data_IF_438648037240
#
_entry.id   IF_438648037240
#
_cell.length_a   1.000
_cell.length_b   1.000
_cell.length_c   1.000
_cell.angle_alpha   90.00
_cell.angle_beta   90.00
_cell.angle_gamma   90.00
#
_symmetry.space_group_name_H-M   'P 1'
#
loop_
_entity.id
_entity.type
_entity.pdbx_description
1 polymer ?
#
# COMPACT_ATOMS: atom_id res chain seq x y z
N UNK A 1 27.65 6.89 -10.97
CA UNK A 1 27.30 7.39 -12.57
C UNK A 1 25.89 6.21 -12.65
N UNK A 2 24.79 7.28 -12.99
CA UNK A 2 23.77 6.68 -13.68
C UNK A 2 23.69 6.12 -15.26
N UNK A 3 23.70 5.06 -15.15
CA UNK A 3 23.84 4.47 -16.84
C UNK A 3 23.39 4.88 -17.26
N UNK A 4 23.31 5.66 -18.49
CA UNK A 4 22.31 6.37 -19.42
C UNK A 4 21.82 4.92 -20.37
N UNK A 5 20.78 5.22 -20.14
CA UNK A 5 19.49 3.97 -20.49
C UNK A 5 19.47 4.55 -22.11
N UNK A 6 19.78 3.72 -23.16
CA UNK A 6 19.11 4.37 -24.09
C UNK A 6 17.93 4.11 -24.46
N UNK A 7 17.72 5.54 -24.82
CA UNK A 7 16.07 5.25 -25.05
C UNK A 7 15.39 3.97 -26.29
N UNK A 8 14.10 3.70 -25.52
CA UNK A 8 13.45 2.43 -26.56
C UNK A 8 12.74 2.96 -27.42
N UNK A 9 12.80 2.71 -29.21
CA UNK A 9 11.60 3.33 -30.11
C UNK A 9 10.01 3.53 -29.34
N UNK A 10 9.22 4.14 -29.80
CA UNK A 10 7.76 4.73 -28.94
C UNK A 10 6.83 2.76 -29.48
N UNK A 11 6.87 2.57 -30.34
CA UNK A 11 6.31 0.89 -30.84
C UNK A 11 6.64 0.03 -30.00
N UNK A 12 7.99 0.13 -29.68
CA UNK A 12 8.58 -0.83 -29.09
C UNK A 12 8.36 -0.78 -27.38
N UNK A 13 8.43 0.09 -26.90
CA UNK A 13 8.02 0.72 -25.78
C UNK A 13 6.55 0.07 -25.39
N UNK A 14 5.74 0.60 -26.40
CA UNK A 14 4.06 0.30 -26.18
C UNK A 14 3.93 -1.27 -25.95
N UNK A 15 4.59 -1.91 -27.00
CA UNK A 15 4.30 -3.44 -27.16
C UNK A 15 5.03 -3.89 -25.87
N UNK A 16 6.36 -3.42 -25.15
CA UNK A 16 6.83 -4.00 -24.08
C UNK A 16 6.03 -3.96 -23.19
N UNK A 17 5.44 -2.82 -22.66
CA UNK A 17 4.51 -2.52 -21.65
C UNK A 17 2.90 -3.76 -21.75
N UNK A 18 2.78 -3.31 -22.43
CA UNK A 18 1.15 -4.57 -22.90
C UNK A 18 1.85 -5.92 -22.28
N UNK A 19 2.68 -6.39 -23.03
CA UNK A 19 3.61 -7.42 -22.43
C UNK A 19 3.37 -7.93 -21.17
N UNK A 20 4.50 -6.81 -20.47
CA UNK A 20 4.72 -7.31 -19.12
C UNK A 20 3.25 -6.65 -18.36
N UNK A 21 2.00 -6.04 -18.75
CA UNK A 21 1.04 -6.03 -17.88
C UNK A 21 0.40 -7.52 -18.36
N UNK A 22 0.26 -8.21 -19.49
CA UNK A 22 -0.07 -9.51 -19.67
C UNK A 22 0.91 -10.38 -18.24
N UNK A 23 1.93 -10.37 -18.58
CA UNK A 23 2.74 -11.08 -17.51
C UNK A 23 3.05 -10.80 -15.90
N UNK A 24 2.81 -9.96 -15.77
CA UNK A 24 3.43 -9.65 -14.13
C UNK A 24 1.90 -8.69 -13.69
N UNK A 25 1.11 -8.15 -14.33
CA UNK A 25 -0.53 -7.48 -13.79
C UNK A 25 -1.60 -8.52 -13.32
N UNK A 26 -1.93 -8.39 -12.27
CA UNK A 26 -3.31 -8.96 -11.94
C UNK A 26 -4.44 -8.24 -13.36
N UNK A 27 -5.72 -9.28 -13.51
CA UNK A 27 -6.66 -9.45 -14.34
C UNK A 27 -7.31 -7.94 -14.45
N UNK A 28 -7.33 -7.62 -12.89
CA UNK A 28 -8.20 -6.41 -12.57
C UNK A 28 -7.37 -5.27 -12.99
N UNK A 29 -6.22 -5.33 -12.29
CA UNK A 29 -5.08 -3.81 -13.00
C UNK A 29 -4.85 -3.47 -14.48
N UNK A 30 -4.62 -5.04 -14.97
CA UNK A 30 -4.69 -5.22 -16.03
C UNK A 30 -5.92 -4.24 -17.14
N UNK A 31 -6.97 -4.50 -16.70
CA UNK A 31 -8.34 -3.87 -17.50
C UNK A 31 -8.11 -2.26 -17.62
N UNK A 32 -7.71 -1.74 -16.50
CA UNK A 32 -7.42 -0.30 -16.26
C UNK A 32 -6.04 0.06 -16.54
N UNK A 33 -5.26 -0.17 -16.75
CA UNK A 33 -4.15 -0.31 -17.14
C UNK A 33 -3.75 -0.22 -18.25
N UNK A 34 -4.39 -1.40 -19.25
CA UNK A 34 -3.94 -1.19 -20.52
C UNK A 34 -4.89 -0.35 -21.25
N UNK A 35 -6.41 0.19 -20.85
CA UNK A 35 -6.97 1.32 -21.13
C UNK A 35 -6.01 2.61 -21.44
N UNK A 36 -5.53 2.66 -19.73
CA UNK A 36 -4.69 4.07 -19.78
C UNK A 36 -3.57 4.14 -20.50
N UNK A 37 -2.73 3.32 -20.55
CA UNK A 37 -1.80 2.99 -22.00
C UNK A 37 -2.07 3.53 -23.57
N UNK A 38 -2.92 2.48 -23.76
CA UNK A 38 -3.56 2.95 -24.98
C UNK A 38 -3.92 4.44 -25.19
N UNK A 39 -5.07 5.02 -23.78
CA UNK A 39 -5.09 6.56 -24.22
C UNK A 39 -3.99 7.66 -24.19
N UNK A 40 -2.70 7.16 -23.54
CA UNK A 40 -1.95 8.20 -23.46
C UNK A 40 -0.61 7.97 -24.91
N UNK A 41 -0.19 6.84 -24.72
CA UNK A 41 0.22 6.90 -26.25
C UNK A 41 -0.34 7.30 -27.58
N UNK A 42 -1.70 7.62 -27.67
CA UNK A 42 -2.67 8.09 -28.80
C UNK A 42 -2.60 9.32 -28.38
N UNK A 43 -2.68 9.96 -27.18
CA UNK A 43 -2.30 11.48 -27.05
C UNK A 43 -1.21 12.07 -27.09
N UNK A 44 -0.04 11.17 -27.19
CA UNK A 44 0.99 11.93 -27.59
C UNK A 44 1.45 11.19 -28.80
N UNK A 45 0.37 11.22 -29.77
CA UNK A 45 0.95 10.69 -31.09
C UNK A 45 1.19 11.45 -32.15
N UNK A 46 0.97 12.76 -31.92
CA UNK A 46 1.11 14.04 -32.51
C UNK A 46 2.22 14.97 -32.20
N UNK A 47 2.53 14.73 -30.73
CA UNK A 47 3.51 15.72 -30.67
C UNK A 47 4.72 15.58 -31.08
N UNK A 48 5.48 17.24 -31.42
CA UNK A 48 6.29 17.07 -32.40
C UNK A 48 7.62 17.50 -31.40
N UNK A 49 7.18 18.22 -30.44
CA UNK A 49 8.49 18.87 -29.90
C UNK A 49 9.10 17.87 -28.92
N UNK A 50 10.39 17.73 -29.52
CA UNK A 50 11.36 16.60 -29.43
C UNK A 50 11.79 16.43 -27.63
N UNK A 51 11.39 17.47 -26.80
CA UNK A 51 11.64 17.38 -25.44
C UNK A 51 10.75 16.41 -24.40
N UNK A 52 9.70 16.99 -25.16
CA UNK A 52 8.16 16.54 -24.44
C UNK A 52 8.46 14.89 -25.14
N UNK A 53 8.51 14.62 -26.25
CA UNK A 53 8.84 13.14 -26.94
C UNK A 53 9.84 12.16 -26.02
N UNK A 54 11.01 12.51 -25.48
CA UNK A 54 12.19 12.34 -24.78
C UNK A 54 12.16 11.85 -22.99
N UNK A 55 10.95 13.09 -22.71
CA UNK A 55 10.67 12.87 -21.45
C UNK A 55 9.38 12.12 -21.34
N UNK A 56 8.53 11.97 -22.35
CA UNK A 56 7.55 11.01 -21.92
C UNK A 56 8.12 9.26 -22.30
N UNK A 57 8.80 9.46 -23.18
CA UNK A 57 9.45 8.03 -23.66
C UNK A 57 10.84 7.40 -21.84
N UNK A 58 11.02 8.37 -21.51
CA UNK A 58 11.93 8.17 -20.12
C UNK A 58 10.95 7.67 -19.22
N UNK A 59 9.94 8.46 -18.68
CA UNK A 59 8.74 8.08 -17.51
C UNK A 59 8.39 6.64 -17.87
N UNK A 60 7.86 6.69 -19.76
CA UNK A 60 7.25 4.90 -19.52
C UNK A 60 8.41 4.09 -19.81
N UNK A 61 9.34 4.31 -19.84
CA UNK A 61 10.68 3.48 -19.58
C UNK A 61 10.64 3.08 -17.99
N UNK A 62 10.98 3.95 -17.38
CA UNK A 62 11.11 3.89 -15.80
C UNK A 62 9.64 2.64 -15.36
N UNK A 63 8.75 3.19 -15.78
CA UNK A 63 7.50 2.73 -15.51
C UNK A 63 7.54 1.10 -15.83
N UNK A 64 7.97 0.89 -16.73
CA UNK A 64 8.36 -0.59 -17.32
C UNK A 64 8.96 -1.10 -16.68
N UNK A 65 10.49 -0.52 -16.59
CA UNK A 65 11.02 -1.37 -15.28
C UNK A 65 10.60 -1.65 -14.32
N UNK A 66 9.76 -0.70 -13.84
CA UNK A 66 9.23 -0.81 -12.19
C UNK A 66 8.14 -1.89 -12.05
N UNK A 67 7.24 -2.61 -13.49
CA UNK A 67 6.58 -3.47 -13.67
C UNK A 67 7.16 -4.78 -13.85
N UNK A 68 8.65 -4.55 -14.32
CA UNK A 68 9.99 -5.98 -14.76
C UNK A 68 10.25 -6.02 -13.27
N UNK A 69 10.68 -5.32 -12.62
CA UNK A 69 11.12 -5.29 -11.15
C UNK A 69 10.34 -5.93 -9.98
N UNK A 70 9.08 -5.08 -10.19
CA UNK A 70 8.02 -5.95 -9.04
C UNK A 70 7.71 -7.01 -9.55
N UNK A 71 8.07 -7.76 -10.29
CA UNK A 71 7.75 -9.55 -10.85
C UNK A 71 8.07 -10.16 -9.57
N UNK A 72 7.54 -10.82 -9.10
CA UNK A 72 8.01 -12.31 -7.90
C UNK A 72 8.44 -12.69 -8.43
N UNK A 73 10.38 -12.83 -8.67
CA UNK A 73 10.80 -13.66 -9.58
C UNK A 73 10.37 -15.51 -8.63
N UNK A 74 9.92 -16.15 -9.45
CA UNK A 74 9.88 -17.70 -9.47
C UNK A 74 10.79 -18.35 -9.23
N UNK A 75 12.06 -18.25 -8.16
CA UNK A 75 12.44 -19.21 -7.78
C UNK A 75 12.39 -19.90 -6.63
N UNK A 76 10.80 -21.13 -7.67
CA UNK A 76 10.52 -21.90 -6.38
C UNK A 76 11.69 -23.25 -6.37
N UNK A 77 12.53 -22.72 -5.27
CA UNK A 77 12.99 -23.56 -4.48
C UNK A 77 12.45 -24.58 -4.14
N UNK A 78 12.31 -25.77 -4.46
CA UNK A 78 11.43 -26.98 -4.21
C UNK A 78 12.15 -27.59 -2.84
N UNK A 79 11.48 -26.87 -1.71
CA UNK A 79 11.84 -27.94 -0.42
C UNK A 79 10.82 -28.70 0.02
N UNK A 80 10.85 -29.92 -0.25
CA UNK A 80 9.69 -31.22 -0.06
C UNK A 80 9.55 -30.72 1.58
N UNK A 81 8.52 -30.91 2.27
CA UNK A 81 7.90 -30.71 3.26
C UNK A 81 7.68 -31.96 3.45
N UNK A 82 8.08 -32.33 4.36
CA UNK A 82 7.18 -34.13 5.29
C UNK A 82 6.23 -33.72 6.06
N UNK A 83 5.00 -34.20 5.53
CA UNK A 83 3.10 -34.73 5.71
C UNK A 83 4.13 -35.16 7.06
N UNK A 84 3.27 -34.26 8.24
CA UNK A 84 2.42 -35.13 9.68
C UNK A 84 1.52 -33.79 10.36
N UNK A 85 0.33 -34.73 10.14
CA UNK A 85 -1.05 -34.77 10.83
C UNK A 85 -1.13 -34.05 11.85
N UNK A 86 -2.38 -33.45 12.31
CA UNK A 86 -3.22 -33.12 13.37
C UNK A 86 -3.22 -33.28 14.75
N UNK A 87 -3.65 -31.98 15.24
CA UNK A 87 -4.43 -31.74 16.20
C UNK A 87 -4.66 -30.10 16.46
N UNK A 88 -6.17 -29.48 16.51
CA UNK A 88 -7.39 -29.63 17.21
C UNK A 88 -7.50 -27.94 18.13
N UNK A 89 -8.27 -27.10 17.79
CA UNK A 89 -8.72 -26.44 18.75
C UNK A 89 -9.84 -25.69 17.81
N UNK A 90 -10.92 -25.48 17.75
CA UNK A 90 -12.12 -24.39 17.07
C UNK A 90 -12.97 -23.33 18.71
N UNK A 91 -11.68 -21.98 18.91
CA UNK A 91 -12.08 -20.87 19.81
C UNK A 91 -12.51 -20.04 18.99
N UNK A 92 -14.10 -19.06 19.42
CA UNK A 92 -15.14 -18.56 19.20
C UNK A 92 -14.39 -16.86 19.47
N UNK A 93 -14.03 -16.39 18.81
CA UNK A 93 -13.83 -14.58 18.63
C UNK A 93 -13.80 -14.29 17.35
N UNK A 94 -14.31 -13.13 17.17
CA UNK A 94 -14.30 -12.14 16.36
C UNK A 94 -14.30 -12.05 14.43
N UNK A 95 -15.81 -12.09 13.82
CA UNK A 95 -15.54 -11.86 12.83
C UNK A 95 -15.44 -11.00 12.20
N UNK A 96 -14.80 -9.90 12.42
CA UNK A 96 -14.21 -8.53 12.29
C UNK A 96 -13.05 -8.73 11.33
N UNK A 97 -12.13 -9.63 11.42
CA UNK A 97 -11.03 -9.64 11.09
C UNK A 97 -10.34 -10.40 10.11
N UNK A 98 -11.20 -10.51 9.02
CA UNK A 98 -11.35 -11.77 7.51
C UNK A 98 -10.92 -10.69 6.91
N UNK A 99 -11.39 -9.10 6.68
CA UNK A 99 -10.03 -8.13 5.48
C UNK A 99 -8.83 -8.38 5.92
N UNK A 100 -8.68 -8.02 7.00
CA UNK A 100 -7.08 -7.72 7.20
C UNK A 100 -6.16 -8.96 7.57
N UNK A 101 -6.82 -10.17 7.82
CA UNK A 101 -6.47 -11.12 8.01
C UNK A 101 -5.95 -11.69 5.92
N UNK A 102 -6.98 -11.66 5.23
CA UNK A 102 -6.86 -11.77 4.18
C UNK A 102 -6.40 -10.62 3.04
N UNK A 103 -6.54 -9.73 3.58
CA UNK A 103 -4.91 -8.39 2.88
C UNK A 103 -3.85 -9.32 3.27
N UNK A 104 -3.69 -9.17 4.72
CA UNK A 104 -2.37 -9.73 5.17
C UNK A 104 -2.02 -10.97 4.27
N UNK A 105 -2.45 -11.80 3.92
CA UNK A 105 -2.75 -13.28 3.67
C UNK A 105 -2.20 -12.80 1.33
N UNK A 106 -2.99 -12.01 1.27
CA UNK A 106 -2.67 -11.42 0.06
C UNK A 106 -1.18 -10.47 -0.41
N UNK A 107 -0.66 -9.97 1.02
CA UNK A 107 0.08 -9.29 0.87
C UNK A 107 1.58 -10.96 1.64
N UNK A 108 1.30 -11.69 2.46
CA UNK A 108 2.04 -12.39 2.87
C UNK A 108 2.43 -13.56 1.35
N UNK A 109 1.12 -13.58 0.39
CA UNK A 109 1.59 -14.75 -0.80
C UNK A 109 2.18 -13.83 -1.81
N UNK A 110 2.93 -12.84 -1.39
CA UNK A 110 3.69 -11.87 -2.27
C UNK A 110 2.61 -10.62 -3.30
N UNK A 111 1.23 -10.78 -3.17
CA UNK A 111 0.65 -9.42 -4.14
C UNK A 111 0.17 -8.22 -3.42
N UNK A 112 1.23 -7.81 -2.77
CA UNK A 112 1.21 -6.58 -2.21
C UNK A 112 1.45 -5.86 -3.26
N UNK A 113 0.32 -5.08 -4.50
CA UNK A 113 0.74 -4.14 -5.89
C UNK A 113 1.39 -2.87 -5.16
N UNK A 114 2.03 -2.43 -5.45
CA UNK A 114 2.55 -1.24 -4.89
C UNK A 114 4.32 -1.33 -3.97
N UNK A 115 4.45 -0.38 -4.00
CA UNK A 115 5.54 -0.03 -2.65
C UNK A 115 4.80 0.43 -1.22
N UNK A 116 5.21 0.16 -0.20
CA UNK A 116 4.58 0.73 0.93
C UNK A 116 5.25 2.17 1.09
N UNK A 117 4.67 2.89 1.56
CA UNK A 117 5.39 4.08 1.23
C UNK A 117 6.20 4.47 2.56
N UNK A 118 7.81 5.14 2.11
CA UNK A 118 8.82 5.45 2.55
C UNK A 118 8.25 6.25 3.93
N UNK A 119 8.64 5.90 5.32
CA UNK A 119 8.22 6.71 6.74
C UNK A 119 9.10 7.89 6.19
N UNK A 120 10.65 7.94 6.15
CA UNK A 120 11.40 9.42 5.52
C UNK A 120 10.87 10.05 4.80
N UNK A 121 9.82 9.98 4.06
CA UNK A 121 8.96 10.61 2.73
C UNK A 121 7.66 11.29 3.18
N UNK A 122 7.23 10.55 4.87
CA UNK A 122 6.32 11.38 5.54
C UNK A 122 6.46 12.49 6.38
N UNK A 123 7.78 12.28 6.77
CA UNK A 123 8.40 13.17 7.14
C UNK A 123 8.35 14.61 6.51
N UNK A 124 8.93 14.52 5.22
CA UNK A 124 9.20 15.52 4.33
C UNK A 124 7.56 15.90 3.72
N UNK A 125 6.71 15.50 3.71
CA UNK A 125 5.61 16.30 3.47
C UNK A 125 5.20 17.19 4.83
N UNK A 126 3.91 18.31 3.66
CA UNK A 126 3.78 18.92 4.21
C UNK A 126 2.19 18.48 5.32
N UNK A 127 2.22 19.58 6.23
CA UNK A 127 1.16 19.08 7.21
C UNK A 127 -0.13 18.54 6.14
N UNK A 128 -1.09 19.60 5.31
CA UNK A 128 -1.76 19.63 4.44
C UNK A 128 -1.63 18.36 3.56
N UNK A 129 -0.41 17.73 2.62
CA UNK A 129 -0.49 16.43 2.35
C UNK A 129 -0.70 15.21 3.50
N UNK A 130 -0.03 15.32 4.40
CA UNK A 130 -0.23 14.35 5.83
C UNK A 130 -2.13 14.28 5.98
N UNK A 131 -2.19 15.50 5.92
CA UNK A 131 -4.20 15.23 5.96
C UNK A 131 -4.93 14.81 4.93
N UNK A 132 -4.69 14.92 4.10
CA UNK A 132 -5.05 14.31 2.86
C UNK A 132 -4.89 13.09 2.33
N UNK A 133 -3.34 12.77 2.90
CA UNK A 133 -2.96 11.62 3.07
C UNK A 133 -4.09 10.59 3.80
N UNK A 134 -4.16 11.20 5.39
CA UNK A 134 -4.95 10.39 6.20
C UNK A 134 -6.24 10.10 6.13
N UNK A 135 -6.93 11.67 5.12
CA UNK A 135 -8.06 11.08 5.04
C UNK A 135 -8.74 10.22 3.48
N UNK A 136 -7.70 10.08 2.55
CA UNK A 136 -7.91 8.67 1.88
C UNK A 136 -7.28 8.02 2.14
N UNK A 137 -6.19 7.81 2.84
CA UNK A 137 -6.19 6.32 3.74
C UNK A 137 -7.65 5.58 4.82
N UNK A 138 -8.28 6.80 5.75
CA UNK A 138 -9.59 6.58 5.91
C UNK A 138 -10.78 5.96 5.30
N UNK A 139 -10.74 6.81 4.36
CA UNK A 139 -11.73 6.57 3.25
C UNK A 139 -11.57 5.09 2.67
N UNK A 140 -10.36 4.78 2.27
CA UNK A 140 -9.98 3.66 1.56
C UNK A 140 -9.90 2.14 2.65
N UNK A 141 -9.66 2.64 3.34
CA UNK A 141 -10.16 1.17 4.67
C UNK A 141 -11.64 1.51 5.07
N UNK A 142 -12.28 1.85 4.39
CA UNK A 142 -13.99 2.14 5.10
C UNK A 142 -13.94 2.37 6.32
N UNK A 143 -13.18 3.06 6.94
CA UNK A 143 -13.32 3.34 8.19
C UNK A 143 -14.78 4.65 9.09
N UNK A 144 -15.68 4.01 8.15
CA UNK A 144 -16.90 5.30 7.59
C UNK A 144 -18.23 4.57 8.51
N UNK A 145 -17.72 4.07 9.59
CA UNK A 145 -19.02 2.83 10.28
C UNK A 145 -19.16 4.05 11.45
N UNK A 146 -20.32 4.69 11.84
CA UNK A 146 -20.79 5.17 13.82
C UNK A 146 -19.71 4.18 14.79
N UNK A 147 -20.68 3.10 14.32
CA UNK A 147 -20.09 1.87 15.57
C UNK A 147 -18.83 1.91 15.63
N UNK A 148 -17.61 2.04 14.65
CA UNK A 148 -16.13 2.24 14.78
C UNK A 148 -15.70 3.34 15.55
N UNK A 149 -16.52 4.53 14.99
CA UNK A 149 -16.21 5.79 16.20
C UNK A 149 -16.77 5.76 17.73
N UNK A 150 -17.52 4.79 17.54
CA UNK A 150 -18.30 4.58 19.12
C UNK A 150 -17.60 3.14 19.87
N UNK A 151 -16.91 2.79 19.20
CA UNK A 151 -15.79 1.66 19.29
C UNK A 151 -14.34 1.94 19.78
N UNK A 152 -13.77 2.80 19.48
CA UNK A 152 -12.85 3.73 19.55
C UNK A 152 -13.29 4.97 20.39
N UNK A 153 -14.09 5.10 20.47
CA UNK A 153 -14.56 6.19 22.08
C UNK A 153 -14.68 5.51 23.28
N UNK A 154 -15.22 4.05 23.03
CA UNK A 154 -15.21 3.11 24.00
C UNK A 154 -13.70 2.90 24.76
N UNK A 155 -12.76 2.32 23.55
CA UNK A 155 -11.37 1.69 24.01
C UNK A 155 -10.46 2.93 24.49
N UNK A 156 -11.08 4.27 24.18
CA UNK A 156 -9.98 5.43 24.49
C UNK A 156 -10.63 5.80 26.70
N UNK A 157 -12.16 5.73 26.36
CA UNK A 157 -12.50 5.75 27.87
C UNK A 157 -11.83 4.98 28.42
N UNK A 158 -11.93 3.20 28.27
CA UNK A 158 -11.40 2.11 29.19
C UNK A 158 -10.26 2.13 29.27
N UNK A 159 -9.18 2.54 28.17
CA UNK A 159 -7.78 3.16 28.55
C UNK A 159 -7.72 4.02 29.27
N UNK A 160 -8.40 5.26 29.42
CA UNK A 160 -8.25 6.79 30.08
C UNK A 160 -8.43 5.66 31.94
N UNK A 161 -9.54 5.00 32.10
CA UNK A 161 -9.87 4.18 33.20
C UNK A 161 -8.64 3.44 33.74
N UNK A 162 -8.29 2.76 33.19
CA UNK A 162 -6.79 2.23 33.26
C UNK A 162 -5.68 2.65 34.12
N UNK A 163 -5.74 3.76 33.30
CA UNK A 163 -4.38 4.83 33.27
C UNK A 163 -4.78 5.73 34.76
N UNK A 164 -6.17 6.05 35.16
CA UNK A 164 -6.91 6.47 35.91
C UNK A 164 -6.41 5.54 37.31
N UNK A 165 -6.81 3.86 36.72
CA UNK A 165 -6.54 2.79 38.25
C UNK A 165 -5.46 2.56 38.53
N UNK A 166 -4.01 3.11 37.29
CA UNK A 166 -2.87 3.14 37.63
C UNK A 166 -1.98 3.87 37.85
N UNK A 167 -2.70 4.92 38.37
CA UNK A 167 -2.09 6.66 38.41
C UNK A 167 -2.02 5.89 40.61
N UNK A 168 -1.11 6.32 40.94
CA UNK A 168 -0.89 6.14 42.80
C UNK A 168 -1.79 7.36 43.34
N UNK A 169 -2.43 6.88 44.27
CA UNK A 169 -2.89 7.65 45.30
C UNK A 169 -2.64 9.17 45.96
N UNK A 170 -0.57 9.15 45.69
CA UNK A 170 -0.05 10.40 45.77
C UNK A 170 -0.59 11.24 45.03
N UNK A 171 -0.56 11.17 43.91
CA UNK A 171 -0.63 12.36 42.51
C UNK A 171 -2.27 12.74 42.84
N UNK A 172 -2.85 12.56 43.82
CA UNK A 172 -4.30 13.97 43.97
C UNK A 172 -3.84 14.34 45.29
N UNK A 173 -2.83 14.17 46.07
CA UNK A 173 -2.96 15.44 47.19
C UNK A 173 -2.61 17.08 46.68
N UNK A 174 -3.62 17.38 46.11
CA UNK A 174 -3.35 18.74 46.06
C UNK A 174 -3.23 19.37 47.44
N UNK A 175 -2.41 19.96 47.79
CA UNK A 175 -2.64 21.07 49.19
C UNK A 175 -3.40 21.31 49.78
N UNK A 176 -3.89 21.08 50.48
CA UNK A 176 -5.27 21.60 51.65
C UNK A 176 -4.18 21.54 53.09
N UNK A 177 -3.68 22.40 53.65
CA UNK A 177 -3.26 23.03 55.12
C UNK A 177 -2.15 24.18 55.39
N UNK A 178 -2.23 25.41 54.94
CA UNK A 178 -2.82 26.51 55.64
C UNK A 178 -1.13 26.61 56.46
N UNK A 179 -0.10 27.76 56.35
CA UNK A 179 0.02 29.02 57.28
C UNK A 179 0.57 29.73 56.99
#
# INVERSE_FOLDING_TARGET
MASQKALTPPLQLYRQILRAHKKHLPPQFRILGDGYVKAEFRRHKDVDNPLYIVGFLQQWQDYLSHILAAAPSHHHQQQQQPRNQVSKEPSEASVHDNKEESLRQLISQGQAFGKRLNPALLDKMSEQQLGQLYELRKEAKGLQTPQELDELAKEESELLERVAATLPASAFTSSASSS
#
